data_IF_819967364492
#
_entry.id   IF_819967364492
#
_cell.length_a   1.000
_cell.length_b   1.000
_cell.length_c   1.000
_cell.angle_alpha   90.00
_cell.angle_beta   90.00
_cell.angle_gamma   90.00
#
_symmetry.space_group_name_H-M   'P 1'
#
loop_
_entity.id
_entity.type
_entity.pdbx_description
1 polymer ?
#
# COMPACT_ATOMS: atom_id res chain seq x y z
N UNK A 1 -8.96 -15.28 1.84
CA UNK A 1 -9.13 -13.61 0.96
C UNK A 1 -8.03 -14.36 -0.01
N UNK A 2 -8.11 -13.56 -1.15
CA UNK A 2 -7.08 -14.03 -2.60
C UNK A 2 -5.92 -13.08 -2.40
N UNK A 3 -5.78 -11.99 -1.49
CA UNK A 3 -4.79 -10.78 -1.16
C UNK A 3 -4.37 -11.53 0.47
N UNK A 4 -3.06 -12.14 0.76
CA UNK A 4 -2.26 -12.26 1.60
C UNK A 4 -0.93 -12.30 1.78
N UNK A 5 -0.13 -13.02 2.11
CA UNK A 5 1.72 -12.85 2.04
C UNK A 5 2.12 -12.60 1.12
N UNK A 6 2.21 -12.83 0.15
CA UNK A 6 2.96 -12.80 -0.97
C UNK A 6 2.04 -11.20 -1.65
N UNK A 7 1.12 -10.90 -1.71
CA UNK A 7 0.71 -9.21 -1.96
C UNK A 7 1.11 -8.40 -0.41
N UNK A 8 1.33 -8.81 0.45
CA UNK A 8 1.80 -7.79 1.49
C UNK A 8 3.31 -7.66 1.53
N UNK A 9 4.15 -8.59 0.68
CA UNK A 9 5.62 -8.74 0.76
C UNK A 9 5.38 -7.71 -0.58
N UNK A 10 4.95 -7.82 -1.90
CA UNK A 10 5.16 -6.64 -3.12
C UNK A 10 5.28 -5.34 -2.85
N UNK A 11 4.42 -4.80 -1.14
CA UNK A 11 4.22 -3.57 -0.82
C UNK A 11 5.18 -2.63 -0.43
N UNK A 12 5.59 -1.20 -0.69
CA UNK A 12 6.44 -1.28 -0.10
C UNK A 12 6.29 0.56 0.52
N UNK A 13 6.83 0.47 2.21
CA UNK A 13 5.92 1.31 3.08
C UNK A 13 7.09 2.86 2.56
N UNK A 14 6.16 3.54 2.68
CA UNK A 14 7.08 4.99 1.85
C UNK A 14 6.35 6.10 3.01
N UNK A 15 6.96 7.24 3.69
CA UNK A 15 7.21 8.38 4.47
C UNK A 15 7.44 9.27 3.21
N UNK A 16 6.04 10.63 3.38
CA UNK A 16 6.16 11.52 2.57
C UNK A 16 5.57 12.86 3.13
N UNK A 17 5.81 13.97 2.45
CA UNK A 17 4.78 15.28 3.14
C UNK A 17 4.65 15.82 1.81
N UNK A 18 3.25 16.11 2.40
CA UNK A 18 2.16 17.03 1.68
C UNK A 18 2.81 18.75 1.29
N UNK A 19 3.01 18.27 -0.58
CA UNK A 19 3.26 19.39 -0.80
C UNK A 19 2.42 20.61 -1.36
N UNK A 20 3.00 22.18 -1.12
CA UNK A 20 1.86 22.85 -0.88
C UNK A 20 1.42 22.71 -2.44
N UNK A 21 0.33 23.46 -2.36
CA UNK A 21 -0.39 23.38 -4.19
C UNK A 21 0.18 24.33 -4.78
N UNK A 22 1.12 25.37 -4.43
CA UNK A 22 2.05 25.77 -5.57
C UNK A 22 2.90 25.12 -6.09
N UNK A 23 3.54 23.84 -5.36
CA UNK A 23 4.28 22.65 -5.96
C UNK A 23 3.80 21.61 -7.23
N UNK A 24 2.70 21.94 -6.64
CA UNK A 24 2.05 20.57 -7.64
C UNK A 24 2.13 20.83 -9.05
N UNK A 25 1.91 19.74 -10.21
CA UNK A 25 2.01 20.12 -11.78
C UNK A 25 0.82 20.85 -12.07
N UNK A 26 0.98 22.11 -12.72
CA UNK A 26 -0.21 22.92 -12.96
C UNK A 26 -1.42 22.70 -13.85
N UNK A 27 -1.37 20.89 -14.20
CA UNK A 27 -2.57 20.67 -14.66
C UNK A 27 -3.31 19.62 -13.69
N UNK A 28 -2.50 18.98 -12.42
CA UNK A 28 -3.07 19.00 -11.18
C UNK A 28 -4.61 19.32 -10.51
N UNK A 29 -5.71 19.22 -10.62
CA UNK A 29 -6.92 19.69 -9.54
C UNK A 29 -6.68 20.64 -8.24
N UNK A 30 -5.35 19.83 -7.39
CA UNK A 30 -4.69 20.81 -5.85
C UNK A 30 -4.27 22.25 -7.15
N UNK A 31 -3.57 22.34 -7.45
CA UNK A 31 -2.52 23.25 -8.15
C UNK A 31 -3.03 25.16 -7.85
N UNK A 32 -2.50 25.04 -7.10
CA UNK A 32 -2.42 26.90 -6.70
C UNK A 32 -1.53 27.74 -6.78
N UNK A 33 -1.00 28.63 -7.53
CA UNK A 33 -0.13 29.12 -7.47
C UNK A 33 -0.01 30.08 -6.14
N UNK A 34 -0.51 30.27 -6.20
CA UNK A 34 -0.92 31.68 -4.62
C UNK A 34 -0.46 30.72 -3.45
N UNK A 35 -1.22 29.58 -3.17
CA UNK A 35 -0.66 28.89 -1.73
C UNK A 35 0.98 28.53 -1.93
N UNK A 36 1.58 29.19 -1.44
CA UNK A 36 2.85 28.49 -1.31
C UNK A 36 3.42 27.80 0.20
N UNK A 37 2.23 27.32 0.76
CA UNK A 37 2.30 26.79 1.89
C UNK A 37 1.64 25.45 2.00
N UNK A 38 2.37 24.27 2.64
CA UNK A 38 1.65 22.86 2.76
C UNK A 38 0.13 22.75 3.72
N UNK A 39 -0.36 22.34 3.92
CA UNK A 39 -1.62 22.70 4.31
C UNK A 39 -1.35 21.72 5.54
N UNK A 40 -0.72 20.63 5.86
CA UNK A 40 -0.44 19.54 6.48
C UNK A 40 1.22 19.54 6.18
N UNK A 41 1.86 19.89 7.66
CA UNK A 41 3.41 19.80 7.96
C UNK A 41 4.17 18.41 8.28
N UNK A 42 3.28 17.67 9.16
CA UNK A 42 3.74 16.43 9.60
C UNK A 42 3.97 15.17 8.29
N UNK A 43 4.96 14.60 8.79
CA UNK A 43 5.42 13.35 7.77
C UNK A 43 3.75 12.45 8.07
N UNK A 44 3.80 11.61 6.45
CA UNK A 44 2.78 11.08 6.49
C UNK A 44 3.43 9.27 6.36
N UNK A 45 2.55 8.83 6.50
CA UNK A 45 3.06 7.26 6.34
C UNK A 45 2.40 6.37 5.01
N UNK A 46 2.99 5.65 4.16
CA UNK A 46 1.80 5.48 3.38
C UNK A 46 2.68 4.81 2.26
N UNK A 47 1.69 4.42 1.13
CA UNK A 47 2.13 3.36 -0.14
C UNK A 47 2.12 4.16 -1.50
N UNK A 48 2.69 4.24 -1.98
CA UNK A 48 2.53 4.68 -3.81
C UNK A 48 1.75 3.81 -4.21
N UNK A 49 0.47 4.49 -4.58
CA UNK A 49 -0.86 3.90 -5.26
C UNK A 49 -0.63 3.00 -6.71
N UNK A 50 0.28 3.96 -7.36
CA UNK A 50 1.07 3.46 -8.83
C UNK A 50 1.75 2.01 -8.09
N UNK A 51 1.88 1.33 -7.08
CA UNK A 51 3.16 0.25 -6.85
C UNK A 51 1.89 -0.73 -6.51
N UNK A 52 1.11 -0.13 -5.73
CA UNK A 52 -0.24 -0.85 -5.22
C UNK A 52 -0.96 -1.52 -6.72
N UNK A 53 -1.16 -0.51 -7.29
CA UNK A 53 -1.43 -1.41 -8.60
C UNK A 53 -0.89 -1.90 -9.27
N UNK A 54 0.38 -2.16 -9.33
CA UNK A 54 1.14 -3.18 -9.83
C UNK A 54 1.01 -4.30 -9.17
N UNK A 55 0.84 -4.29 -7.78
CA UNK A 55 1.16 -5.28 -6.96
C UNK A 55 0.02 -6.16 -7.18
N UNK A 56 -1.17 -5.39 -7.32
CA UNK A 56 -2.33 -6.29 -7.55
C UNK A 56 -2.43 -6.71 -9.58
N UNK A 57 -1.85 -6.07 -10.11
CA UNK A 57 -1.81 -7.06 -11.31
C UNK A 57 -1.01 -7.98 -11.30
N UNK A 58 0.09 -8.13 -10.45
CA UNK A 58 1.35 -9.24 -10.35
C UNK A 58 -0.02 -10.82 -9.58
N UNK A 59 -0.40 -10.07 -8.92
CA UNK A 59 -1.49 -11.18 -8.60
C UNK A 59 -2.82 -11.30 -8.87
N UNK A 60 -2.86 -10.69 -10.43
CA UNK A 60 -4.56 -10.83 -10.81
C UNK A 60 -5.22 -10.52 -10.64
N UNK A 61 -5.70 -9.74 -9.27
CA UNK A 61 -6.51 -9.10 -8.58
C UNK A 61 -6.91 -7.78 -9.46
N UNK A 62 -8.11 -7.45 -9.98
CA UNK A 62 -9.35 -6.57 -10.76
C UNK A 62 -9.40 -5.47 -10.24
N UNK A 63 -10.26 -6.05 -9.02
CA UNK A 63 -11.19 -5.37 -7.91
C UNK A 63 -11.42 -5.31 -7.00
N UNK A 64 -10.08 -4.68 -6.49
CA UNK A 64 -9.72 -4.24 -4.65
C UNK A 64 -10.36 -3.33 -4.26
N UNK A 65 -10.97 -2.87 -3.85
CA UNK A 65 -11.67 -1.76 -2.65
C UNK A 65 -10.72 -0.85 -2.63
N UNK A 66 -9.51 -1.37 -1.85
CA UNK A 66 -8.12 -0.81 -1.44
C UNK A 66 -7.83 0.31 -2.51
N UNK A 67 -7.52 -0.08 -3.67
CA UNK A 67 -6.85 0.87 -4.90
C UNK A 67 -8.32 1.55 -5.85
N UNK A 68 -8.69 2.86 -6.03
CA UNK A 68 -8.94 3.22 -6.68
C UNK A 68 -8.45 4.43 -7.52
N UNK A 69 -9.41 4.85 -8.74
CA UNK A 69 -8.98 5.29 -9.80
C UNK A 69 -10.31 6.59 -9.97
N UNK A 70 -9.82 8.00 -10.24
CA UNK A 70 -11.04 8.67 -10.61
C UNK A 70 -11.13 8.76 -12.23
N UNK A 71 -12.04 9.74 -12.71
CA UNK A 71 -12.31 9.65 -14.31
C UNK A 71 -11.05 10.84 -14.46
N UNK A 72 -10.43 11.22 -14.04
CA UNK A 72 -9.30 12.13 -14.37
C UNK A 72 -7.32 11.27 -14.00
N UNK A 73 -8.08 10.14 -13.74
CA UNK A 73 -7.04 9.01 -13.55
C UNK A 73 -6.14 9.34 -12.07
N UNK A 74 -6.56 10.13 -11.66
CA UNK A 74 -5.83 10.38 -9.85
C UNK A 74 -6.31 8.79 -9.23
N UNK A 75 -5.46 8.62 -8.88
CA UNK A 75 -4.86 7.03 -8.13
C UNK A 75 -5.34 7.31 -6.53
N UNK A 76 -6.03 6.42 -5.85
CA UNK A 76 -6.35 6.54 -4.48
C UNK A 76 -6.10 5.39 -3.77
N UNK A 77 -5.92 5.32 -2.08
CA UNK A 77 -5.71 4.03 -1.17
C UNK A 77 -6.46 4.20 -0.29
N UNK A 78 -7.56 3.78 0.30
CA UNK A 78 -8.17 3.38 1.27
C UNK A 78 -7.59 1.79 1.94
N UNK A 79 -6.68 2.77 3.18
CA UNK A 79 -5.52 1.91 3.74
C UNK A 79 -6.68 0.22 4.54
N UNK A 80 -7.52 1.11 5.49
CA UNK A 80 -8.65 0.05 6.12
C UNK A 80 -9.05 -0.89 5.04
N UNK A 81 -8.71 -0.82 3.94
CA UNK A 81 -9.09 -2.13 2.88
C UNK A 81 -8.17 -2.88 2.88
N UNK A 82 -7.17 -3.09 3.83
CA UNK A 82 -5.95 -3.58 3.79
C UNK A 82 -5.80 -4.68 5.13
N UNK A 83 -6.75 -4.33 6.03
CA UNK A 83 -6.58 -4.96 7.40
C UNK A 83 -6.83 -6.56 6.92
N UNK A 84 -7.91 -7.01 6.11
CA UNK A 84 -7.94 -8.32 6.14
C UNK A 84 -6.85 -8.94 4.91
N UNK A 85 -6.44 -8.36 4.15
CA UNK A 85 -5.28 -8.83 3.47
C UNK A 85 -3.95 -9.10 4.49
N UNK A 86 -3.95 -8.19 5.54
CA UNK A 86 -2.45 -8.06 7.09
C UNK A 86 -3.44 -9.34 7.28
N UNK A 87 -4.34 -9.65 7.98
CA UNK A 87 -5.10 -10.71 9.06
C UNK A 87 -4.30 -11.89 7.93
N UNK A 88 -4.78 -12.21 6.74
CA UNK A 88 -4.68 -13.10 6.57
C UNK A 88 -3.23 -13.81 5.77
N UNK A 89 -1.83 -12.59 5.61
CA UNK A 89 -0.74 -12.86 5.66
C UNK A 89 0.21 -13.19 7.20
N UNK A 90 -0.33 -12.32 7.95
CA UNK A 90 -0.07 -12.94 9.70
C UNK A 90 -0.57 -14.19 9.54
N UNK A 91 -1.87 -14.62 9.56
CA UNK A 91 -2.35 -16.18 9.08
C UNK A 91 -1.29 -17.38 8.63
N UNK A 92 -0.88 -16.96 7.06
CA UNK A 92 -0.28 -17.64 6.68
C UNK A 92 1.89 -17.50 7.03
N UNK A 93 2.31 -16.34 7.71
CA UNK A 93 3.40 -15.86 8.08
C UNK A 93 3.73 -17.14 9.58
N UNK A 94 2.71 -16.93 10.22
CA UNK A 94 2.49 -17.99 11.56
C UNK A 94 2.23 -19.61 11.25
N UNK A 95 1.70 -19.46 9.99
CA UNK A 95 1.48 -21.02 9.51
C UNK A 95 3.04 -21.51 9.08
N UNK A 96 3.55 -20.78 8.38
CA UNK A 96 5.24 -20.98 7.69
C UNK A 96 6.35 -21.13 8.81
N UNK A 97 6.03 -20.09 9.86
CA UNK A 97 6.69 -20.27 10.69
C UNK A 97 6.60 -21.46 11.53
N UNK A 98 5.61 -22.09 12.56
CA UNK A 98 5.69 -23.48 12.64
C UNK A 98 6.04 -24.47 12.30
N UNK A 99 5.60 -24.37 10.47
CA UNK A 99 6.43 -25.53 9.43
C UNK A 99 7.39 -25.58 9.82
N UNK A 100 8.07 -24.36 9.57
CA UNK A 100 10.06 -23.92 9.88
C UNK A 100 10.33 -24.55 11.21
N UNK A 101 9.15 -24.33 12.84
CA UNK A 101 9.91 -24.56 13.49
C UNK A 101 9.90 -26.51 13.54
N UNK A 102 8.63 -26.97 13.48
CA UNK A 102 8.68 -28.41 13.63
C UNK A 102 9.29 -29.05 12.17
N UNK A 103 9.88 -28.46 11.27
CA UNK A 103 11.41 -28.95 10.38
C UNK A 103 12.82 -28.85 11.32
N UNK A 104 13.02 -27.29 11.97
CA UNK A 104 14.21 -27.43 13.08
C UNK A 104 14.17 -28.60 14.01
N UNK A 105 12.82 -28.99 14.42
CA UNK A 105 12.87 -29.94 15.58
C UNK A 105 13.00 -30.93 15.02
N UNK A 106 13.08 -31.16 14.04
CA UNK A 106 12.86 -32.71 13.33
C UNK A 106 14.14 -33.06 13.08
N UNK A 107 15.25 -31.92 12.79
CA UNK A 107 16.49 -32.11 12.38
C UNK A 107 17.15 -32.07 13.55
N UNK A 108 17.02 -31.90 14.79
CA UNK A 108 17.21 -32.19 15.57
C UNK A 108 18.47 -30.56 16.03
N UNK A 109 17.88 -29.56 15.48
CA UNK A 109 18.69 -28.15 15.56
C UNK A 109 17.83 -27.60 16.41
#
# INVERSE_FOLDING_TARGET
>A
TDLGLGFINDLRTVTYKWKAPSELDSALPGYNADKTEAEYTNKMYGFIAQEVKQALDDHNVTDFAGWTTDDEGVQGISYEMFVMPLVKAVQELSAENTALKARLDAAGI
#
